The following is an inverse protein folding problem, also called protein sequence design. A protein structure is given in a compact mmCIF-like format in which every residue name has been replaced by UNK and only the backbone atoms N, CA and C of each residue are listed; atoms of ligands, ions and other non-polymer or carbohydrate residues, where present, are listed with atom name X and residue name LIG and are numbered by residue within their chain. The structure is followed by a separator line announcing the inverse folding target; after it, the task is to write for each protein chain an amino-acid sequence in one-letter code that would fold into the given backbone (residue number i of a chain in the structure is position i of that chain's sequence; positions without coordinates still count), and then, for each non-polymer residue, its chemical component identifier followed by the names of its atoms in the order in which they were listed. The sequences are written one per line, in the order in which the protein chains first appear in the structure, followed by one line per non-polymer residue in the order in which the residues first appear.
data_IF_332837430416
#
_entry.id   IF_332837430416
#
_cell.length_a   1.000
_cell.length_b   1.000
_cell.length_c   1.000
_cell.angle_alpha   90.00
_cell.angle_beta   90.00
_cell.angle_gamma   90.00
#
_symmetry.space_group_name_H-M   'P 1'
#
loop_
_entity.id
_entity.type
_entity.pdbx_description
1 polymer ?
#
# COMPACT_ATOMS: atom_id res chain seq x y z
N UNK A 1 -14.64 -44.56 -42.34
CA UNK A 1 -15.46 -43.34 -42.20
C UNK A 1 -14.35 -42.74 -40.88
N UNK A 2 -13.57 -42.13 -40.45
CA UNK A 2 -12.62 -42.34 -39.28
C UNK A 2 -13.04 -40.36 -38.60
N UNK A 3 -13.45 -40.35 -37.15
CA UNK A 3 -13.32 -39.43 -37.01
C UNK A 3 -13.00 -38.65 -36.41
N UNK A 4 -13.57 -37.44 -36.63
CA UNK A 4 -12.40 -36.05 -36.49
C UNK A 4 -12.56 -35.75 -35.23
N UNK A 5 -11.62 -35.26 -34.27
CA UNK A 5 -11.73 -35.00 -32.84
C UNK A 5 -11.95 -33.36 -33.29
N UNK A 6 -12.86 -32.54 -32.48
CA UNK A 6 -13.44 -31.39 -32.03
C UNK A 6 -12.58 -30.99 -31.05
N UNK A 7 -11.27 -30.14 -31.53
CA UNK A 7 -10.26 -29.53 -30.38
C UNK A 7 -10.86 -28.17 -29.61
N UNK A 8 -11.68 -28.29 -28.36
CA UNK A 8 -12.10 -27.03 -28.60
C UNK A 8 -11.07 -25.96 -28.08
N UNK A 9 -11.27 -24.89 -28.84
CA UNK A 9 -10.66 -23.76 -28.10
C UNK A 9 -10.84 -23.16 -27.52
N UNK A 10 -10.71 -23.27 -26.07
CA UNK A 10 -10.56 -21.88 -24.83
C UNK A 10 -10.10 -20.77 -24.94
N UNK A 11 -11.06 -19.85 -25.43
CA UNK A 11 -10.50 -18.43 -25.87
C UNK A 11 -10.42 -17.46 -24.12
N UNK A 12 -9.19 -17.59 -24.07
CA UNK A 12 -9.00 -17.04 -22.84
C UNK A 12 -9.37 -15.41 -22.73
N UNK A 13 -10.20 -14.97 -22.45
CA UNK A 13 -10.14 -13.01 -22.09
C UNK A 13 -9.45 -12.68 -20.98
N UNK A 14 -8.48 -11.97 -21.86
CA UNK A 14 -7.90 -11.34 -20.26
C UNK A 14 -8.74 -10.07 -20.53
N UNK A 15 -8.98 -10.56 -18.94
CA UNK A 15 -10.07 -9.49 -18.07
C UNK A 15 -9.12 -8.14 -17.99
N UNK A 16 -9.54 -7.10 -18.36
CA UNK A 16 -8.79 -5.47 -18.15
C UNK A 16 -8.74 -5.58 -16.61
N UNK A 17 -7.40 -5.39 -16.20
CA UNK A 17 -7.03 -5.37 -14.76
C UNK A 17 -7.77 -4.02 -13.79
N UNK A 18 -9.11 -3.87 -13.61
CA UNK A 18 -9.40 -2.54 -12.98
C UNK A 18 -8.96 -2.15 -11.55
N UNK A 19 -8.03 -1.12 -11.99
CA UNK A 19 -6.97 -0.57 -11.25
C UNK A 19 -7.70 1.27 -11.18
N UNK A 20 -7.84 1.72 -10.20
CA UNK A 20 -7.90 3.35 -9.42
C UNK A 20 -6.39 3.90 -9.16
N UNK A 21 -6.40 5.33 -9.47
CA UNK A 21 -5.51 6.15 -9.04
C UNK A 21 -6.16 7.12 -8.43
N UNK A 22 -5.87 7.54 -7.12
CA UNK A 22 -6.40 8.59 -6.47
C UNK A 22 -5.64 9.86 -6.45
N UNK A 23 -6.01 11.12 -6.90
CA UNK A 23 -4.88 12.32 -6.73
C UNK A 23 -5.94 12.57 -5.54
N UNK A 24 -5.40 13.67 -4.24
CA UNK A 24 -5.56 14.73 -3.85
C UNK A 24 -5.75 15.95 -3.93
N UNK A 25 -5.70 16.10 -5.16
CA UNK A 25 -5.83 17.63 -5.95
C UNK A 25 -7.23 18.35 -5.64
N UNK A 26 -8.47 17.30 -5.38
CA UNK A 26 -9.54 17.88 -5.45
C UNK A 26 -9.93 17.86 -3.93
N UNK A 27 -9.24 17.39 -2.75
CA UNK A 27 -9.44 17.16 -1.92
C UNK A 27 -9.24 18.64 -0.97
N UNK A 28 -10.49 18.85 -0.32
CA UNK A 28 -9.86 20.14 0.46
C UNK A 28 -8.86 20.29 1.54
N UNK A 29 -8.34 21.59 1.32
CA UNK A 29 -6.86 21.65 2.44
C UNK A 29 -7.05 21.41 4.02
N UNK A 30 -6.41 20.68 5.06
CA UNK A 30 -6.83 21.00 5.86
C UNK A 30 -8.02 19.93 6.72
N UNK A 31 -8.03 18.66 5.63
CA UNK A 31 -9.40 17.89 6.07
C UNK A 31 -8.33 16.15 5.80
N UNK A 32 -9.66 15.52 5.86
CA UNK A 32 -9.11 14.17 5.19
C UNK A 32 -9.27 13.89 3.92
N UNK A 33 -8.83 13.10 2.60
CA UNK A 33 -9.92 13.01 1.85
C UNK A 33 -10.95 12.59 1.81
N UNK A 34 -12.44 12.65 1.09
CA UNK A 34 -13.69 13.07 1.10
C UNK A 34 -13.62 10.84 0.84
N UNK A 35 -14.31 10.59 1.93
CA UNK A 35 -14.70 9.56 2.04
C UNK A 35 -13.37 8.77 2.89
N UNK A 36 -12.52 8.80 3.22
CA UNK A 36 -11.21 8.30 3.53
C UNK A 36 -11.26 8.57 5.03
N UNK A 37 -10.95 7.33 5.98
CA UNK A 37 -11.08 7.25 7.26
C UNK A 37 -9.55 7.09 8.02
N UNK A 38 -9.38 7.48 8.97
CA UNK A 38 -7.90 7.31 9.66
C UNK A 38 -8.42 6.82 11.08
N UNK A 39 -7.35 6.97 11.73
CA UNK A 39 -7.21 6.29 13.02
C UNK A 39 -5.99 5.92 13.31
N UNK A 40 -5.50 5.08 14.43
CA UNK A 40 -3.88 4.59 14.61
C UNK A 40 -4.76 2.93 15.46
N UNK A 41 -3.61 1.90 14.89
CA UNK A 41 -3.32 1.11 15.90
C UNK A 41 -2.56 1.09 17.17
N UNK A 42 -2.82 0.94 18.32
CA UNK A 42 -2.21 1.02 19.77
C UNK A 42 -2.51 2.95 19.98
N UNK A 43 -1.79 3.06 20.48
CA UNK A 43 -2.04 5.11 21.33
C UNK A 43 -1.21 5.88 19.88
N UNK A 44 -1.78 6.86 20.52
CA UNK A 44 -1.33 8.32 19.43
C UNK A 44 -2.49 9.45 19.39
N UNK A 45 -1.79 10.24 18.70
CA UNK A 45 -2.88 11.12 18.24
C UNK A 45 -2.69 11.39 16.54
N UNK A 46 -2.63 10.80 15.73
CA UNK A 46 -2.33 10.69 14.18
C UNK A 46 -3.09 12.09 13.78
N UNK A 47 -2.24 13.09 12.58
CA UNK A 47 -2.94 14.12 12.44
C UNK A 47 -2.39 13.67 10.51
N UNK A 48 -3.69 13.39 10.59
CA UNK A 48 -3.52 13.08 8.66
C UNK A 48 -4.77 14.49 7.55
N UNK A 49 -4.19 15.21 7.34
CA UNK A 49 -4.74 16.25 6.74
C UNK A 49 -4.58 16.72 4.86
N UNK A 50 -5.43 16.61 4.14
CA UNK A 50 -4.50 17.47 2.79
C UNK A 50 -3.86 18.26 2.78
N UNK A 51 -2.74 18.68 2.12
CA UNK A 51 -2.01 20.14 2.15
C UNK A 51 -1.28 19.89 0.70
N UNK A 52 -1.08 21.81 0.70
CA UNK A 52 -0.08 21.66 -0.62
C UNK A 52 1.10 21.30 -0.45
N UNK A 53 1.79 20.96 -1.77
CA UNK A 53 2.93 21.14 -1.49
C UNK A 53 4.12 21.74 -2.19
N UNK A 54 4.57 22.42 -1.75
CA UNK A 54 4.98 23.86 -2.36
C UNK A 54 6.32 23.15 -3.21
N UNK A 55 6.66 21.69 -3.44
CA UNK A 55 8.10 21.21 -4.16
C UNK A 55 7.33 20.87 -5.51
N UNK A 56 6.16 20.68 -5.82
CA UNK A 56 5.68 20.40 -7.34
C UNK A 56 5.01 21.61 -7.72
N UNK A 57 5.34 21.83 -9.20
CA UNK A 57 5.12 23.49 -9.76
C UNK A 57 3.62 23.05 -10.23
N UNK A 58 2.80 24.39 -9.52
CA UNK A 58 1.32 24.06 -9.98
C UNK A 58 0.46 23.65 -8.86
N UNK A 59 1.36 23.50 -7.09
CA UNK A 59 0.94 23.04 -6.26
C UNK A 59 0.01 22.20 -6.21
N UNK A 60 0.30 20.97 -6.34
CA UNK A 60 -0.48 19.58 -6.00
C UNK A 60 -0.53 19.73 -4.67
N UNK A 61 -2.10 18.97 -4.27
CA UNK A 61 -2.16 18.67 -2.84
C UNK A 61 -1.89 16.90 -2.83
N UNK A 62 -1.56 17.25 -1.68
CA UNK A 62 -0.79 16.09 -0.82
C UNK A 62 -1.74 15.26 0.48
N UNK A 63 -1.34 14.12 0.59
CA UNK A 63 -1.70 13.72 1.82
C UNK A 63 -0.61 13.60 2.71
N UNK A 64 -0.92 14.19 3.69
CA UNK A 64 -0.32 14.41 5.46
C UNK A 64 -0.50 13.66 6.54
N UNK A 65 1.09 13.05 6.96
CA UNK A 65 0.45 12.71 8.20
C UNK A 65 1.87 13.55 8.73
N UNK A 66 1.46 14.26 9.89
CA UNK A 66 1.75 15.05 10.57
C UNK A 66 1.51 15.24 12.09
N UNK A 67 1.14 14.02 12.95
CA UNK A 67 1.07 13.59 13.87
C UNK A 67 2.01 12.76 14.53
N UNK A 68 1.72 12.13 15.70
CA UNK A 68 2.67 10.89 16.37
C UNK A 68 1.29 9.67 17.22
N UNK A 69 1.75 8.85 16.74
CA UNK A 69 1.21 7.06 17.32
C UNK A 69 1.72 6.32 16.84
N UNK A 70 1.78 4.93 17.67
CA UNK A 70 2.23 3.23 16.75
C UNK A 70 2.10 3.35 15.90
N UNK A 71 1.16 2.82 15.05
CA UNK A 71 1.13 2.85 13.87
C UNK A 71 -0.47 3.52 12.82
N UNK A 72 0.08 4.74 12.86
CA UNK A 72 -0.80 5.41 12.39
C UNK A 72 -1.74 5.13 11.01
N UNK A 73 -2.92 5.03 10.38
CA UNK A 73 -3.32 4.44 9.28
C UNK A 73 -4.16 5.19 8.72
N UNK A 74 -4.23 5.52 7.26
CA UNK A 74 -5.32 6.40 6.87
C UNK A 74 -5.84 5.60 5.40
N UNK A 75 -6.99 4.93 4.90
CA UNK A 75 -7.42 3.97 4.35
C UNK A 75 -9.08 4.29 3.47
N UNK A 76 -9.22 4.27 2.03
CA UNK A 76 -10.28 4.22 1.60
C UNK A 76 -10.94 2.85 2.18
N UNK A 77 -12.01 3.35 3.11
CA UNK A 77 -13.02 1.98 3.22
C UNK A 77 -13.98 1.69 1.99
N UNK A 78 -14.04 2.32 0.90
CA UNK A 78 -14.74 2.07 -0.06
C UNK A 78 -14.04 0.76 -0.91
N UNK A 79 -12.89 0.94 -1.23
CA UNK A 79 -12.26 0.00 -1.39
C UNK A 79 -12.19 -1.74 -0.77
N UNK A 80 -12.35 -2.70 -1.74
CA UNK A 80 -12.46 -3.65 -0.95
C UNK A 80 -11.71 -4.93 -1.78
N UNK A 81 -10.56 -5.45 -1.77
CA UNK A 81 -9.82 -6.24 -2.71
C UNK A 81 -8.59 -7.39 -2.02
N UNK A 82 -9.20 -8.41 -2.35
CA UNK A 82 -8.16 -9.63 -2.22
C UNK A 82 -7.04 -10.25 -2.89
N UNK A 83 -7.19 -9.93 -4.25
CA UNK A 83 -6.18 -10.12 -5.06
C UNK A 83 -5.61 -8.66 -5.77
N UNK A 84 -4.23 -8.20 -6.16
CA UNK A 84 -3.85 -7.27 -7.12
C UNK A 84 -2.79 -6.82 -6.62
N UNK A 85 -3.01 -5.21 -6.16
CA UNK A 85 -1.76 -4.12 -5.64
C UNK A 85 -2.18 -3.06 -5.01
N UNK A 86 -1.34 -2.50 -4.56
CA UNK A 86 -1.25 -1.23 -3.77
C UNK A 86 -0.34 -0.62 -3.69
N UNK A 87 -0.20 0.51 -4.48
CA UNK A 87 0.90 1.47 -4.77
C UNK A 87 0.54 2.84 -4.10
N UNK A 88 1.64 3.79 -3.30
CA UNK A 88 1.41 4.62 -2.82
C UNK A 88 2.83 5.39 -3.52
N UNK A 89 2.88 6.64 -3.91
CA UNK A 89 4.44 7.79 -3.76
C UNK A 89 4.22 8.57 -2.48
N UNK A 90 5.48 8.41 -2.10
CA UNK A 90 5.78 8.94 -0.56
C UNK A 90 7.00 9.71 -0.54
N UNK A 91 6.61 10.50 0.41
CA UNK A 91 8.27 11.90 1.02
C UNK A 91 8.42 11.38 2.28
N UNK A 92 8.98 10.93 2.60
CA UNK A 92 9.39 10.89 4.11
C UNK A 92 10.02 12.26 4.72
N UNK A 93 9.38 13.19 5.53
CA UNK A 93 10.21 14.61 5.59
C UNK A 93 10.92 14.88 6.67
N UNK A 94 10.55 14.12 8.21
CA UNK A 94 11.18 14.14 9.20
C UNK A 94 10.99 13.22 10.51
N UNK A 95 11.32 12.82 11.43
CA UNK A 95 10.58 11.95 12.30
C UNK A 95 12.21 11.29 13.41
N UNK A 96 12.28 11.57 14.65
CA UNK A 96 13.00 10.63 15.28
C UNK A 96 13.27 9.47 15.33
N UNK A 97 11.83 8.87 15.69
CA UNK A 97 11.94 7.12 16.10
C UNK A 97 11.70 6.91 14.78
N UNK A 98 10.96 7.40 13.94
CA UNK A 98 10.71 6.67 12.52
C UNK A 98 10.98 7.76 11.43
N UNK A 99 11.20 7.49 10.44
CA UNK A 99 10.93 8.82 8.99
C UNK A 99 10.76 7.69 7.97
N UNK A 100 9.53 7.12 8.36
CA UNK A 100 8.59 5.92 7.20
C UNK A 100 7.33 6.44 6.50
N UNK A 101 7.64 5.62 5.10
CA UNK A 101 6.00 5.65 4.86
C UNK A 101 5.62 4.57 4.80
N UNK A 102 4.54 4.15 3.93
CA UNK A 102 3.96 2.50 4.25
C UNK A 102 2.62 2.90 3.49
N UNK A 103 2.18 1.16 3.16
CA UNK A 103 0.57 0.63 2.23
C UNK A 103 0.21 0.15 3.37
N UNK A 104 -1.24 -0.01 3.45
CA UNK A 104 -1.88 -0.98 3.84
C UNK A 104 -2.78 -1.59 2.95
N UNK A 105 -3.16 -3.09 3.04
CA UNK A 105 -4.16 -3.83 2.02
C UNK A 105 -4.20 -4.90 3.32
N UNK A 106 -5.82 -5.79 2.66
CA UNK A 106 -6.33 -6.63 3.39
C UNK A 106 -7.24 -5.95 4.48
N UNK A 107 -7.44 -4.91 5.12
CA UNK A 107 -7.83 -3.85 6.02
C UNK A 107 -8.96 -4.34 6.23
N UNK A 108 -9.39 -5.18 7.22
CA UNK A 108 -10.02 -5.57 8.00
C UNK A 108 -10.96 -4.17 9.15
N UNK A 109 -9.90 -3.95 9.81
CA UNK A 109 -10.09 -2.75 11.02
C UNK A 109 -9.09 -2.48 11.65
N UNK A 110 -9.02 -1.59 12.23
CA UNK A 110 -7.42 -0.86 12.65
C UNK A 110 -6.99 -1.93 13.57
N UNK A 111 -7.31 -3.07 13.74
CA UNK A 111 -6.51 -3.98 14.54
C UNK A 111 -6.09 -5.11 13.30
N UNK A 112 -6.47 -5.65 12.27
CA UNK A 112 -6.44 -6.53 11.27
C UNK A 112 -5.66 -6.03 9.52
N UNK A 113 -4.21 -5.88 9.39
CA UNK A 113 -4.32 -5.50 8.29
C UNK A 113 -2.80 -6.16 7.91
N UNK A 114 -2.15 -5.91 6.38
CA UNK A 114 -0.62 -5.77 6.28
C UNK A 114 -0.25 -4.55 5.85
N UNK A 115 1.00 -4.14 5.99
CA UNK A 115 1.48 -3.07 5.57
C UNK A 115 3.16 -3.43 5.09
N UNK A 116 3.05 -2.43 4.01
CA UNK A 116 5.11 -2.40 3.62
C UNK A 116 5.27 -1.12 3.97
N UNK A 117 6.32 -1.32 4.46
CA UNK A 117 6.96 0.15 5.29
C UNK A 117 8.34 0.34 4.32
N UNK A 118 8.25 1.39 3.96
CA UNK A 118 9.90 2.06 3.66
C UNK A 118 10.40 3.04 4.60
N UNK A 119 11.70 3.15 5.34
CA UNK A 119 11.93 3.73 6.45
C UNK A 119 13.59 4.68 5.98
N UNK A 120 13.21 5.58 6.13
CA UNK A 120 14.79 6.84 5.81
C UNK A 120 15.76 6.53 6.77
N UNK A 121 15.28 6.37 8.05
CA UNK A 121 16.30 6.40 9.25
C UNK A 121 17.08 5.03 9.54
N UNK A 122 16.24 3.82 8.90
CA UNK A 122 16.54 2.56 8.81
C UNK A 122 17.33 2.02 7.83
N UNK A 123 17.13 2.80 6.15
CA UNK A 123 17.48 2.13 4.93
C UNK A 123 17.12 1.17 5.08
N UNK A 124 15.83 0.38 5.34
CA UNK A 124 15.44 -0.76 4.72
C UNK A 124 13.22 -0.46 4.21
N UNK A 125 13.14 -1.78 3.78
CA UNK A 125 11.73 -2.03 3.11
C UNK A 125 11.43 -3.15 4.30
N UNK A 126 10.30 -2.98 4.55
CA UNK A 126 9.87 -4.15 5.94
C UNK A 126 8.32 -4.69 5.60
N UNK A 127 7.84 -5.76 5.86
CA UNK A 127 6.75 -6.47 5.54
C UNK A 127 6.24 -7.05 7.38
N UNK A 128 5.03 -6.47 7.32
CA UNK A 128 4.29 -6.76 8.58
C UNK A 128 2.47 -7.27 8.20
N UNK A 129 2.87 -8.02 9.25
CA UNK A 129 1.24 -7.96 9.60
C UNK A 129 0.47 -7.64 10.87
N UNK A 130 -0.78 -7.18 10.82
CA UNK A 130 -1.12 -6.67 12.70
C UNK A 130 -2.22 -7.75 12.44
N UNK A 131 -2.68 -8.28 13.78
CA UNK A 131 -3.64 -9.11 13.95
C UNK A 131 -3.71 -8.81 15.27
N UNK A 132 -5.10 -9.02 16.00
CA UNK A 132 -5.69 -8.17 17.04
C UNK A 132 -4.97 -7.08 17.53
N UNK A 133 -4.97 -6.37 16.57
CA UNK A 133 -4.03 -5.12 17.41
C UNK A 133 -2.54 -4.80 17.94
N UNK A 134 -1.92 -5.94 17.20
CA UNK A 134 -0.63 -6.50 17.41
C UNK A 134 0.21 -6.46 16.05
N UNK A 135 0.76 -5.84 15.70
CA UNK A 135 2.05 -5.86 14.91
C UNK A 135 2.91 -6.83 15.04
N UNK A 136 2.98 -7.50 14.20
CA UNK A 136 4.31 -8.66 13.70
C UNK A 136 5.09 -8.87 12.57
N UNK A 137 6.20 -8.88 12.36
CA UNK A 137 6.99 -8.75 11.70
C UNK A 137 7.44 -9.87 10.69
N UNK A 138 7.23 -9.74 9.20
CA UNK A 138 7.62 -10.91 8.23
C UNK A 138 9.13 -11.14 8.09
N UNK A 139 9.10 -9.40 6.91
CA UNK A 139 10.73 -9.43 7.17
C UNK A 139 11.47 -8.05 6.99
N UNK A 140 12.57 -7.95 6.51
CA UNK A 140 13.26 -6.79 6.68
C UNK A 140 14.16 -7.03 5.37
N UNK A 141 14.34 -5.63 4.59
CA UNK A 141 15.51 -5.82 3.73
C UNK A 141 16.11 -4.53 3.76
N UNK A 142 17.00 -4.49 3.50
CA UNK A 142 18.25 -3.31 3.19
C UNK A 142 17.65 -2.69 1.98
N UNK A 143 17.02 -1.36 1.70
CA UNK A 143 16.97 -0.61 0.49
C UNK A 143 16.97 0.83 0.95
N UNK A 144 17.89 1.45 -0.39
CA UNK A 144 18.06 2.65 0.13
C UNK A 144 16.87 3.63 -0.42
N UNK A 145 16.47 4.31 1.17
CA UNK A 145 15.24 5.16 1.19
C UNK A 145 15.80 6.17 1.90
N UNK A 146 15.98 7.45 0.52
CA UNK A 146 15.60 8.80 1.13
C UNK A 146 15.46 9.77 1.37
N UNK A 147 15.80 10.68 2.61
CA UNK A 147 14.57 11.48 3.36
C UNK A 147 14.53 12.62 2.20
N UNK A 148 13.27 13.23 2.27
CA UNK A 148 12.89 14.34 1.53
C UNK A 148 13.01 13.86 -0.38
N UNK A 149 12.89 12.58 -0.44
CA UNK A 149 12.66 12.80 -1.79
C UNK A 149 11.30 12.10 -1.93
N UNK A 150 11.24 12.01 -2.84
CA UNK A 150 9.65 10.82 -3.26
C UNK A 150 9.84 9.45 -4.16
N UNK A 151 9.51 8.70 -3.37
CA UNK A 151 9.50 7.61 -3.47
C UNK A 151 8.41 7.01 -4.08
N UNK A 152 8.48 5.67 -4.57
CA UNK A 152 7.12 4.79 -4.76
C UNK A 152 7.51 3.67 -4.40
N UNK A 153 6.29 3.09 -3.21
CA UNK A 153 6.35 1.54 -2.68
C UNK A 153 4.91 1.29 -3.38
N UNK A 154 5.18 0.09 -4.14
CA UNK A 154 4.42 -1.31 -4.61
C UNK A 154 4.19 -2.87 -4.04
N UNK A 155 3.42 -3.32 -3.45
CA UNK A 155 2.83 -4.08 -3.10
C UNK A 155 2.01 -4.95 -4.01
N UNK A 156 2.42 -6.21 -4.50
CA UNK A 156 1.41 -7.64 -5.01
C UNK A 156 1.20 -8.55 -4.43
N UNK A 157 0.29 -8.47 -4.37
CA UNK A 157 -0.57 -9.87 -3.64
C UNK A 157 -1.59 -10.87 -4.34
N UNK A 158 -0.99 -11.91 -4.50
CA UNK A 158 -2.15 -13.01 -5.09
C UNK A 158 -2.16 -14.21 -4.30
N UNK A 159 -3.54 -14.20 -3.70
CA UNK A 159 -3.35 -15.41 -3.04
C UNK A 159 -2.39 -15.33 -1.53
N UNK A 160 -2.08 -15.95 -0.97
CA UNK A 160 -0.80 -15.75 0.05
C UNK A 160 0.32 -15.12 -0.45
N UNK A 161 0.90 -15.27 -1.91
CA UNK A 161 2.21 -14.36 -2.17
C UNK A 161 2.09 -13.49 -2.16
N UNK A 162 2.98 -12.49 -1.62
CA UNK A 162 3.02 -11.05 -1.65
C UNK A 162 4.43 -10.95 -2.02
N UNK A 163 4.73 -9.70 -3.04
CA UNK A 163 5.97 -8.70 -3.28
C UNK A 163 5.99 -7.48 -3.30
N UNK A 164 6.86 -7.31 -2.36
CA UNK A 164 7.35 -5.57 -1.83
C UNK A 164 8.62 -5.12 -3.07
N UNK A 165 8.09 -4.10 -3.47
CA UNK A 165 9.09 -3.31 -4.61
C UNK A 165 8.67 -1.81 -3.90
N UNK A 166 10.04 -1.12 -4.11
CA UNK A 166 10.42 0.30 -3.93
C UNK A 166 11.08 0.43 -4.65
N UNK A 167 10.99 1.96 -5.30
CA UNK A 167 11.44 2.39 -6.80
C UNK A 167 11.63 1.48 -8.09
N UNK A 168 10.66 0.51 -8.59
CA UNK A 168 10.33 -0.89 -9.12
C UNK A 168 11.37 -1.75 -8.79
N UNK A 169 12.00 -1.74 -7.59
CA UNK A 169 13.06 -2.58 -7.61
C UNK A 169 12.69 -3.47 -6.85
N UNK A 170 12.08 -5.11 -7.00
CA UNK A 170 11.40 -5.84 -6.02
C UNK A 170 12.45 -6.73 -4.97
N UNK A 171 12.01 -6.25 -3.53
CA UNK A 171 12.90 -6.06 -2.41
C UNK A 171 12.67 -7.36 -1.47
N UNK A 172 11.36 -7.74 -1.57
CA UNK A 172 10.50 -8.59 -0.67
C UNK A 172 9.64 -9.51 -1.80
N UNK A 173 9.88 -10.93 -1.41
CA UNK A 173 8.88 -12.06 -2.27
C UNK A 173 8.69 -13.05 -1.12
N UNK A 174 7.36 -13.01 -0.56
CA UNK A 174 6.87 -14.51 0.34
C UNK A 174 5.89 -14.60 0.28
N UNK A 175 5.62 -16.28 0.63
CA UNK A 175 4.19 -16.62 1.28
C UNK A 175 4.05 -16.15 2.56
N UNK A 176 2.83 -15.87 2.85
CA UNK A 176 2.24 -15.29 3.92
C UNK A 176 0.57 -15.54 4.02
N UNK A 177 0.21 -16.35 4.95
CA UNK A 177 -1.54 -16.62 4.86
C UNK A 177 -1.80 -16.00 6.24
N UNK A 178 -1.82 -15.25 7.20
CA UNK A 178 -2.47 -14.38 8.52
C UNK A 178 -3.02 -13.88 7.81
N UNK A 179 -3.74 -13.20 6.78
CA UNK A 179 -4.72 -12.42 6.56
C UNK A 179 -5.11 -12.70 5.68
N UNK A 180 -6.48 -13.10 5.18
CA UNK A 180 -7.17 -13.44 4.29
C UNK A 180 -8.22 -12.95 3.59
N UNK A 181 -8.82 -12.77 2.45
CA UNK A 181 -9.93 -12.58 1.43
C UNK A 181 -9.53 -10.85 1.59
N UNK A 182 -10.57 -10.37 0.86
CA UNK A 182 -10.83 -9.00 0.40
C UNK A 182 -10.87 -7.53 1.85
N UNK A 183 -10.03 -6.54 1.35
CA UNK A 183 -9.95 -5.68 2.71
C UNK A 183 -9.71 -4.35 1.94
N UNK A 184 -10.19 -3.42 2.98
CA UNK A 184 -10.24 -1.87 2.80
C UNK A 184 -8.05 -1.53 2.34
N UNK A 185 -7.98 -0.66 1.67
CA UNK A 185 -6.86 -0.24 1.28
C UNK A 185 -5.92 1.28 1.94
N UNK A 186 -4.74 1.42 1.50
CA UNK A 186 -4.56 2.64 2.33
C UNK A 186 -2.73 3.08 2.82
N UNK A 187 -2.84 4.26 3.21
CA UNK A 187 -1.59 4.46 3.37
C UNK A 187 -0.97 4.13 4.92
N UNK A 188 0.04 4.20 5.33
CA UNK A 188 0.60 4.05 6.79
C UNK A 188 1.42 4.46 7.58
N UNK A 189 1.81 5.11 8.53
CA UNK A 189 3.32 5.82 9.04
C UNK A 189 3.27 4.82 10.47
N UNK A 190 4.71 5.33 11.11
CA UNK A 190 4.67 5.21 12.51
C UNK A 190 5.32 5.37 13.17
N UNK A 191 5.60 5.86 14.34
CA UNK A 191 5.97 6.78 15.61
C UNK A 191 5.46 8.19 15.17
N UNK A 192 6.84 9.08 15.39
CA UNK A 192 6.43 10.83 14.55
C UNK A 192 7.04 10.92 13.18
N UNK A 193 6.71 10.01 12.77
CA UNK A 193 7.04 10.06 10.73
C UNK A 193 6.08 11.25 10.54
N UNK A 194 6.33 12.34 9.95
CA UNK A 194 6.27 13.41 9.16
C UNK A 194 6.65 12.92 7.77
N UNK A 195 4.91 12.19 6.60
CA UNK A 195 5.26 12.00 5.56
C UNK A 195 3.80 12.18 4.66
N UNK A 196 4.53 12.82 3.62
CA UNK A 196 3.70 13.24 2.55
C UNK A 196 3.44 11.85 1.32
N UNK A 197 2.24 11.98 0.81
CA UNK A 197 1.69 11.32 0.01
C UNK A 197 1.03 11.45 -0.98
N UNK A 198 1.03 11.32 -2.10
CA UNK A 198 0.86 12.10 -3.39
C UNK A 198 -0.09 11.02 -4.06
N UNK A 199 0.42 9.95 -4.90
CA UNK A 199 -0.66 9.61 -5.72
C UNK A 199 -0.68 8.63 -4.77
N UNK A 200 -1.91 7.41 -4.96
CA UNK A 200 -2.26 6.30 -4.51
C UNK A 200 -3.10 5.24 -5.42
N UNK A 201 -2.23 4.25 -5.69
CA UNK A 201 -3.20 3.25 -6.95
C UNK A 201 -3.15 1.88 -6.74
N UNK A 202 -4.41 1.47 -6.28
CA UNK A 202 -4.82 0.34 -6.24
C UNK A 202 -5.46 -0.10 -7.24
N UNK A 203 -5.58 -2.04 -7.59
CA UNK A 203 -6.73 -2.41 -8.44
C UNK A 203 -6.82 -3.99 -8.11
N UNK A 204 -7.45 -4.57 -8.96
CA UNK A 204 -7.30 -6.15 -8.65
C UNK A 204 -6.63 -6.61 -10.14
N UNK A 205 -5.69 -7.34 -9.49
CA UNK A 205 -4.94 -8.46 -10.40
C UNK A 205 -5.81 -9.07 -11.12
N UNK A 206 -5.76 -9.32 -12.60
CA UNK A 206 -6.36 -10.60 -13.42
C UNK A 206 -5.32 -11.27 -13.29
N UNK A 207 -5.75 -12.48 -12.53
CA UNK A 207 -4.95 -13.98 -12.78
C UNK A 207 -3.94 -14.04 -13.86
N UNK A 208 -2.94 -14.00 -14.21
CA UNK A 208 -1.80 -14.53 -14.78
C UNK A 208 -1.87 -15.77 -14.99
N UNK A 209 -2.57 -16.54 -15.52
CA UNK A 209 -2.61 -17.69 -15.92
C UNK A 209 -1.10 -18.34 -16.75
N UNK A 210 -0.28 -18.15 -16.23
CA UNK A 210 1.04 -18.74 -16.62
C UNK A 210 2.02 -19.47 -15.72
N UNK A 211 1.12 -20.34 -15.36
CA UNK A 211 1.81 -21.68 -14.75
C UNK A 211 1.59 -23.42 -15.37
N UNK A 212 1.72 -23.28 -17.02
CA UNK A 212 1.80 -24.30 -17.43
C UNK A 212 2.33 -25.06 -16.83
N UNK A 213 2.43 -26.39 -16.89
CA UNK A 213 2.96 -27.99 -16.73
C UNK A 213 4.57 -27.71 -16.46
N UNK A 214 5.07 -28.56 -15.16
CA UNK A 214 5.85 -29.18 -15.56
C UNK A 214 5.30 -31.09 -14.80
#
# INVERSE_FOLDING_TARGET
MKPIPLMLWMLLTAMPATGETIMFNQDRQGTLPAGWVAGVTGNGTPKWTVEADPSVRDGTNVLKQSGSGDFPWCVNPAASIADGFVEARFKPMSGREDQAGGVVWRWKDGNNYYVARANALENNVSLYYTAAGRRHTIQYKDAPVEAKVWHTLRVEFVGNHIQVALDGKRYIDVVDDHISGAGAVGVWTKADSVTLFGTFSYGSGGTDQHREKM
#
